data_IF_694713602479
#
_entry.id   IF_694713602479
#
_cell.length_a   1.000
_cell.length_b   1.000
_cell.length_c   1.000
_cell.angle_alpha   90.00
_cell.angle_beta   90.00
_cell.angle_gamma   90.00
#
_symmetry.space_group_name_H-M   'P 1'
#
loop_
_entity.id
_entity.type
_entity.pdbx_description
1 polymer ?
#
# COMPACT_ATOMS: atom_id res chain seq x y z
N UNK A 1 30.56 36.04 -56.41
CA UNK A 1 29.42 35.92 -57.87
C UNK A 1 28.28 35.15 -57.05
N UNK A 2 27.46 36.05 -56.38
CA UNK A 2 25.68 36.48 -56.67
C UNK A 2 25.20 35.61 -57.26
N UNK A 3 23.93 34.86 -56.94
CA UNK A 3 22.85 35.66 -57.18
C UNK A 3 21.88 35.06 -55.73
N UNK A 4 20.79 36.03 -55.52
CA UNK A 4 19.67 36.06 -54.32
C UNK A 4 18.73 35.79 -55.38
N UNK A 5 17.73 34.92 -55.04
CA UNK A 5 16.58 34.98 -55.43
C UNK A 5 15.84 34.91 -54.27
N UNK A 6 14.70 35.77 -54.10
CA UNK A 6 13.25 36.01 -53.33
C UNK A 6 12.09 36.07 -53.82
N UNK A 7 11.41 34.96 -53.81
CA UNK A 7 10.19 34.93 -53.72
C UNK A 7 9.29 33.65 -52.72
N UNK A 8 8.54 34.15 -51.88
CA UNK A 8 7.19 34.50 -52.20
C UNK A 8 6.52 33.78 -50.63
N UNK A 9 6.07 34.96 -49.96
CA UNK A 9 5.01 34.84 -49.05
C UNK A 9 4.20 33.85 -49.20
N UNK A 10 3.68 32.52 -48.33
CA UNK A 10 2.45 32.13 -48.39
C UNK A 10 2.01 31.80 -47.15
N UNK A 11 1.54 32.70 -46.43
CA UNK A 11 1.05 33.00 -44.86
C UNK A 11 0.05 31.96 -44.56
N UNK A 12 0.17 30.81 -44.29
CA UNK A 12 -0.64 29.44 -43.93
C UNK A 12 -1.07 29.71 -42.44
N UNK A 13 -2.57 30.02 -42.38
CA UNK A 13 -3.07 30.43 -41.06
C UNK A 13 -3.61 28.93 -40.66
N UNK A 14 -2.39 27.91 -39.77
CA UNK A 14 -2.62 27.06 -38.81
C UNK A 14 -3.61 27.45 -38.01
N UNK A 15 -4.81 26.76 -38.15
CA UNK A 15 -6.16 26.57 -37.08
C UNK A 15 -5.06 25.74 -36.15
N UNK A 16 -4.80 25.94 -34.85
CA UNK A 16 -4.30 25.37 -33.55
C UNK A 16 -5.63 24.83 -32.75
N UNK A 17 -6.40 23.77 -33.90
CA UNK A 17 -7.36 22.51 -33.07
C UNK A 17 -6.71 22.14 -31.54
N UNK A 18 -7.41 23.30 -30.70
CA UNK A 18 -6.96 22.89 -29.05
C UNK A 18 -6.95 21.45 -28.60
N UNK A 19 -6.11 20.49 -29.05
CA UNK A 19 -5.76 18.84 -28.55
C UNK A 19 -5.97 19.22 -27.27
N UNK A 20 -6.87 19.12 -26.41
CA UNK A 20 -7.02 19.26 -24.78
C UNK A 20 -6.44 17.37 -24.42
N UNK A 21 -5.12 17.76 -24.26
CA UNK A 21 -4.42 17.05 -23.22
C UNK A 21 -5.40 16.79 -22.15
N UNK A 22 -6.10 16.04 -22.06
CA UNK A 22 -6.59 15.45 -20.68
C UNK A 22 -5.31 14.36 -20.46
N UNK A 23 -5.03 14.93 -19.22
CA UNK A 23 -3.62 14.07 -18.30
C UNK A 23 -4.57 12.98 -17.72
N UNK A 24 -4.13 12.01 -18.69
CA UNK A 24 -4.93 10.72 -18.14
C UNK A 24 -3.95 10.52 -17.17
N UNK A 25 -4.70 10.18 -15.18
CA UNK A 25 -4.24 9.96 -14.44
C UNK A 25 -3.52 8.64 -14.46
N UNK A 26 -2.18 8.50 -14.91
CA UNK A 26 -1.40 6.96 -14.95
C UNK A 26 -1.59 6.60 -13.90
N UNK A 27 -2.71 5.83 -13.83
CA UNK A 27 -2.86 4.71 -12.36
C UNK A 27 -1.73 4.24 -11.41
N UNK A 28 -0.92 4.21 -10.58
CA UNK A 28 0.53 4.01 -10.35
C UNK A 28 0.13 2.83 -10.22
N UNK A 29 1.29 2.16 -10.50
CA UNK A 29 1.44 0.62 -10.55
C UNK A 29 1.37 0.40 -8.72
N UNK A 30 0.39 -0.57 -8.75
CA UNK A 30 0.87 -1.12 -6.88
C UNK A 30 2.07 -1.77 -6.34
N UNK A 31 2.70 -1.36 -5.62
CA UNK A 31 4.41 -2.34 -5.16
C UNK A 31 3.65 -2.89 -5.15
N UNK A 32 4.56 -4.11 -5.51
CA UNK A 32 4.55 -5.69 -4.81
C UNK A 32 5.46 -6.61 -4.12
N UNK A 33 5.89 -7.30 -3.35
CA UNK A 33 6.98 -8.06 -2.46
C UNK A 33 6.36 -9.04 -2.47
N UNK A 34 7.57 -9.79 -2.29
CA UNK A 34 7.77 -11.46 -1.67
C UNK A 34 8.42 -11.56 -0.42
N UNK A 35 7.48 -11.97 0.87
CA UNK A 35 8.08 -12.84 1.57
C UNK A 35 8.19 -13.88 1.33
N UNK A 36 9.48 -14.36 1.50
CA UNK A 36 10.36 -15.23 1.58
C UNK A 36 10.29 -16.11 2.62
N UNK A 37 9.73 -17.42 3.01
CA UNK A 37 9.75 -18.52 3.95
C UNK A 37 10.48 -19.69 3.88
N UNK A 38 10.74 -20.57 4.76
CA UNK A 38 10.60 -22.16 4.75
C UNK A 38 10.01 -22.32 4.33
N UNK A 39 8.98 -22.44 3.50
CA UNK A 39 7.56 -23.22 3.16
C UNK A 39 7.47 -22.88 1.67
N UNK A 40 7.85 -21.56 1.09
CA UNK A 40 7.57 -20.99 -0.10
C UNK A 40 7.30 -19.69 -0.12
N UNK A 41 7.68 -19.03 -1.50
CA UNK A 41 7.58 -17.70 -1.31
C UNK A 41 5.56 -17.26 -1.07
N UNK A 42 5.61 -16.15 -0.48
CA UNK A 42 3.87 -15.16 -0.38
C UNK A 42 4.01 -14.26 -1.33
N UNK A 43 3.56 -14.00 -2.61
CA UNK A 43 3.76 -12.75 -3.14
C UNK A 43 1.94 -11.65 -2.52
N UNK A 44 2.60 -10.62 -2.17
CA UNK A 44 1.39 -9.40 -1.78
C UNK A 44 1.81 -8.36 -2.60
N UNK A 45 0.42 -7.84 -2.98
CA UNK A 45 0.51 -6.17 -3.50
C UNK A 45 0.12 -5.69 -2.74
N UNK A 46 0.76 -4.22 -2.82
CA UNK A 46 0.59 -3.17 -1.52
C UNK A 46 -0.43 -2.02 -2.17
N UNK A 47 -1.04 -1.84 -1.55
CA UNK A 47 -2.13 -0.68 -1.95
C UNK A 47 -2.05 0.63 -1.56
N UNK A 48 -1.16 1.44 -2.88
CA UNK A 48 -0.47 2.46 -1.92
C UNK A 48 -1.36 3.52 -1.59
N UNK A 49 -2.34 3.52 -3.22
CA UNK A 49 -3.19 4.73 -2.86
C UNK A 49 -4.68 4.69 -1.87
N UNK A 50 -4.84 3.31 -1.37
CA UNK A 50 -6.10 3.33 -0.05
C UNK A 50 -5.56 3.83 1.27
N UNK A 51 -3.88 3.07 1.41
CA UNK A 51 -3.45 3.22 2.83
C UNK A 51 -1.96 3.84 2.19
N UNK A 52 -1.71 4.83 1.92
CA UNK A 52 -0.59 5.43 1.99
C UNK A 52 0.98 5.30 3.05
N UNK A 53 0.31 5.43 4.26
CA UNK A 53 1.15 5.28 5.34
C UNK A 53 1.62 3.96 5.60
N UNK A 54 0.34 3.48 5.72
CA UNK A 54 0.64 1.75 6.29
C UNK A 54 1.48 1.17 5.34
N UNK A 55 1.40 1.67 3.96
CA UNK A 55 2.21 0.78 3.19
C UNK A 55 3.78 1.30 2.93
N UNK A 56 3.74 2.89 3.15
CA UNK A 56 5.11 3.69 3.02
C UNK A 56 5.72 2.90 4.95
N UNK A 57 4.93 2.59 5.35
CA UNK A 57 5.70 2.01 7.10
C UNK A 57 6.59 0.32 6.66
N UNK A 58 4.72 0.00 6.05
CA UNK A 58 5.94 -1.60 6.01
C UNK A 58 6.67 -1.38 4.83
N UNK A 59 6.95 -1.11 3.68
CA UNK A 59 7.95 -1.18 2.83
C UNK A 59 9.20 -0.25 3.63
N UNK A 60 9.15 0.94 4.58
CA UNK A 60 10.50 1.37 4.84
C UNK A 60 10.99 0.17 6.17
N UNK A 61 10.06 -0.75 6.88
CA UNK A 61 10.58 -1.51 7.54
C UNK A 61 11.44 -2.52 7.29
N UNK A 62 10.87 -3.29 5.38
CA UNK A 62 10.81 -4.47 5.09
C UNK A 62 12.27 -3.82 4.35
N UNK A 63 12.49 -2.84 3.86
CA UNK A 63 13.91 -2.52 2.91
C UNK A 63 14.73 -1.87 4.16
N UNK A 64 14.56 -1.98 5.45
CA UNK A 64 15.42 -1.61 6.72
C UNK A 64 15.73 -0.03 6.25
N UNK A 65 15.03 0.59 6.00
CA UNK A 65 15.12 2.36 5.61
C UNK A 65 14.34 3.24 6.71
N UNK A 66 13.62 2.67 7.26
CA UNK A 66 13.27 3.05 8.73
C UNK A 66 13.63 3.12 9.71
N UNK A 67 13.68 3.94 10.75
CA UNK A 67 14.18 3.30 12.21
C UNK A 67 13.13 2.72 13.07
N UNK A 68 13.64 1.57 13.78
CA UNK A 68 12.64 1.12 14.96
C UNK A 68 13.53 0.92 15.98
N UNK A 69 12.95 0.59 17.67
CA UNK A 69 13.53 0.26 18.36
C UNK A 69 13.05 -1.42 18.12
N UNK A 70 14.90 -1.81 18.63
CA UNK A 70 15.00 -3.31 18.75
C UNK A 70 14.46 -3.95 20.34
N UNK A 71 13.50 -4.55 19.76
CA UNK A 71 12.64 -5.18 20.90
C UNK A 71 13.74 -5.78 21.84
N UNK A 72 15.24 -6.16 21.66
CA UNK A 72 16.39 -7.51 22.46
C UNK A 72 16.91 -6.18 23.37
N UNK A 73 17.01 -4.52 22.72
CA UNK A 73 18.13 -4.14 23.07
C UNK A 73 17.72 -2.71 23.48
N UNK A 74 16.84 -2.31 23.00
CA UNK A 74 15.83 -1.53 23.38
C UNK A 74 16.34 0.70 22.93
N UNK A 75 17.66 -0.58 21.74
CA UNK A 75 17.89 0.80 20.63
C UNK A 75 17.66 0.82 19.55
N UNK A 76 17.44 2.20 18.95
CA UNK A 76 17.44 2.48 17.74
C UNK A 76 18.23 2.10 17.00
N UNK A 77 17.53 1.30 15.58
CA UNK A 77 18.36 0.79 14.63
C UNK A 77 17.37 0.69 13.02
N UNK A 78 18.25 0.75 12.36
CA UNK A 78 18.12 0.87 10.45
C UNK A 78 18.23 -0.38 10.34
N UNK A 79 17.79 -1.32 10.27
CA UNK A 79 17.93 -2.42 9.07
C UNK A 79 16.32 -3.18 8.71
N UNK A 80 16.88 -3.77 8.12
CA UNK A 80 15.60 -5.13 7.96
C UNK A 80 14.71 -5.24 8.63
N UNK A 81 13.46 -5.67 9.47
CA UNK A 81 12.50 -5.25 10.07
C UNK A 81 12.00 -6.53 10.59
N UNK A 82 11.73 -7.13 9.52
CA UNK A 82 11.05 -8.76 8.67
C UNK A 82 11.74 -10.10 8.82
N UNK A 83 13.04 -9.66 8.61
CA UNK A 83 14.13 -10.89 8.21
C UNK A 83 14.48 -11.56 9.57
N UNK A 84 14.45 -13.01 9.87
CA UNK A 84 13.89 -13.92 10.24
C UNK A 84 13.27 -13.82 11.81
N UNK A 85 11.97 -13.29 11.40
CA UNK A 85 10.40 -13.19 11.92
C UNK A 85 9.52 -14.60 11.80
N UNK A 86 8.75 -14.74 12.84
CA UNK A 86 7.80 -15.86 12.38
C UNK A 86 6.35 -15.90 11.87
N UNK A 87 5.99 -16.61 11.54
CA UNK A 87 4.51 -16.48 11.53
C UNK A 87 3.76 -16.89 12.99
N UNK A 88 3.94 -16.47 14.18
CA UNK A 88 3.58 -16.84 15.51
C UNK A 88 2.30 -17.37 15.85
N UNK A 89 1.42 -17.03 14.67
CA UNK A 89 0.09 -17.46 15.08
C UNK A 89 -0.82 -17.90 13.20
N UNK A 90 -1.25 -19.32 13.77
CA UNK A 90 -1.75 -19.75 12.69
C UNK A 90 -2.91 -20.24 12.74
N UNK A 91 -4.08 -20.05 12.03
CA UNK A 91 -5.35 -20.65 12.18
C UNK A 91 -5.97 -20.68 10.94
N UNK A 92 -6.13 -22.17 10.75
CA UNK A 92 -6.75 -22.94 9.43
C UNK A 92 -7.84 -22.41 9.07
N UNK A 93 -7.89 -21.51 7.62
CA UNK A 93 -9.13 -21.38 7.31
C UNK A 93 -9.54 -20.16 7.65
N UNK A 94 -8.27 -19.70 8.68
CA UNK A 94 -8.94 -18.10 8.87
C UNK A 94 -7.62 -17.01 8.65
N UNK A 95 -6.56 -17.39 9.30
CA UNK A 95 -5.26 -16.34 9.32
C UNK A 95 -3.84 -16.67 9.50
N UNK A 96 -2.93 -16.27 8.78
CA UNK A 96 -1.93 -16.39 9.40
C UNK A 96 -1.04 -14.98 9.74
N UNK A 97 -0.38 -14.90 10.94
CA UNK A 97 0.20 -13.70 11.48
C UNK A 97 1.66 -13.57 11.68
N UNK A 98 2.15 -12.53 11.54
CA UNK A 98 3.48 -12.62 11.78
C UNK A 98 4.15 -10.82 12.13
N UNK A 99 5.42 -10.93 12.04
CA UNK A 99 5.66 -9.42 11.77
C UNK A 99 6.00 -8.89 13.65
N UNK A 100 6.27 -10.20 14.28
CA UNK A 100 6.22 -9.76 15.50
C UNK A 100 7.49 -10.00 15.77
N UNK A 101 8.67 -9.22 16.30
CA UNK A 101 9.82 -9.39 16.76
C UNK A 101 9.89 -10.21 18.27
N UNK A 102 9.21 -10.59 18.92
CA UNK A 102 8.78 -11.24 19.98
C UNK A 102 8.50 -12.54 19.98
N UNK A 103 7.78 -12.59 18.77
CA UNK A 103 7.33 -14.20 18.36
C UNK A 103 5.91 -14.60 19.02
N UNK A 104 5.48 -13.63 19.92
CA UNK A 104 3.75 -13.89 20.67
C UNK A 104 3.49 -12.94 20.54
N UNK A 105 2.86 -11.83 19.39
CA UNK A 105 1.92 -11.07 19.22
C UNK A 105 2.22 -9.83 19.94
N UNK A 106 3.73 -9.42 20.95
CA UNK A 106 3.16 -8.12 22.02
C UNK A 106 4.17 -7.25 21.19
N UNK A 107 4.89 -7.50 20.48
CA UNK A 107 6.26 -6.89 19.60
C UNK A 107 6.12 -6.18 19.28
N UNK A 108 6.30 -4.78 18.61
CA UNK A 108 6.31 -3.90 17.62
C UNK A 108 7.59 -3.15 17.01
N UNK A 109 7.76 -2.10 16.71
CA UNK A 109 8.49 -1.76 15.93
C UNK A 109 8.95 -0.68 16.82
N UNK A 110 8.09 -0.10 18.36
CA UNK A 110 8.10 0.67 18.98
C UNK A 110 7.86 1.97 18.48
N UNK A 111 6.67 2.17 18.14
CA UNK A 111 5.82 2.85 17.50
C UNK A 111 4.40 2.92 17.32
N UNK A 112 3.78 3.56 17.12
CA UNK A 112 2.11 3.40 16.37
C UNK A 112 2.11 4.17 15.73
N UNK A 113 0.95 4.17 14.79
CA UNK A 113 0.41 5.07 13.95
C UNK A 113 -1.42 4.81 13.50
N UNK A 114 -2.07 6.02 13.34
CA UNK A 114 -3.48 5.92 13.02
C UNK A 114 -3.49 5.11 12.11
N UNK A 115 -5.05 4.37 11.88
CA UNK A 115 -5.54 3.65 11.05
C UNK A 115 -6.14 4.32 9.65
N UNK A 116 -5.83 3.98 8.28
CA UNK A 116 -5.91 4.65 7.15
C UNK A 116 -7.36 3.99 6.74
N UNK A 117 -8.53 3.49 7.45
CA UNK A 117 -9.67 3.16 7.03
C UNK A 117 -10.47 3.86 6.42
N UNK A 118 -10.51 4.00 5.07
CA UNK A 118 -11.44 5.19 4.63
C UNK A 118 -12.95 4.31 4.57
N UNK A 119 -14.01 4.65 5.07
CA UNK A 119 -15.07 3.90 4.79
C UNK A 119 -16.23 4.58 4.34
N UNK A 120 -16.12 5.61 3.87
CA UNK A 120 -16.65 6.32 3.01
C UNK A 120 -16.70 5.39 0.84
N UNK A 121 -14.90 5.67 1.30
CA UNK A 121 -14.81 5.40 0.08
C UNK A 121 -14.97 3.86 -0.16
N UNK A 122 -14.62 3.21 0.97
CA UNK A 122 -15.60 1.56 1.08
C UNK A 122 -16.84 1.60 1.01
N UNK A 123 -17.47 2.43 1.14
CA UNK A 123 -19.13 2.39 1.56
C UNK A 123 -19.44 1.86 2.70
N UNK A 124 -18.59 1.68 3.52
CA UNK A 124 -18.80 0.80 4.98
C UNK A 124 -20.41 2.02 5.65
N UNK A 125 -19.85 3.37 5.29
CA UNK A 125 -20.65 4.07 6.24
C UNK A 125 -22.54 3.43 5.74
N UNK A 126 -22.73 3.08 4.47
CA UNK A 126 -23.97 2.57 4.11
C UNK A 126 -24.25 1.53 4.40
N UNK A 127 -23.09 0.80 5.04
CA UNK A 127 -23.40 -0.69 5.71
C UNK A 127 -23.84 -0.48 7.06
N UNK A 128 -25.42 -1.28 7.38
CA UNK A 128 -25.77 -1.29 8.49
C UNK A 128 -25.28 -2.67 9.31
N UNK A 129 -24.42 -2.53 10.47
CA UNK A 129 -24.12 -3.27 11.71
C UNK A 129 -24.80 -4.70 11.55
N UNK A 130 -25.96 -4.28 11.69
CA UNK A 130 -27.23 -5.36 11.75
C UNK A 130 -28.33 -4.59 11.25
N UNK A 131 -28.78 -5.87 10.65
CA UNK A 131 -30.36 -6.40 9.58
C UNK A 131 -31.19 -6.69 10.84
N UNK A 132 -32.20 -6.62 11.07
CA UNK A 132 -33.00 -7.15 11.59
C UNK A 132 -33.97 -8.66 11.11
N UNK A 133 -33.77 -8.13 9.75
CA UNK A 133 -34.16 -9.70 8.74
C UNK A 133 -33.21 -10.19 8.31
N UNK A 134 -32.07 -9.82 8.38
CA UNK A 134 -30.78 -10.62 7.97
C UNK A 134 -29.85 -10.76 8.89
N UNK A 135 -29.73 -10.85 10.05
CA UNK A 135 -28.78 -10.76 10.93
C UNK A 135 -27.54 -9.41 10.88
N UNK A 136 -26.43 -9.98 11.56
CA UNK A 136 -25.16 -9.22 10.94
C UNK A 136 -24.81 -8.99 10.33
N UNK A 137 -24.39 -8.23 9.18
CA UNK A 137 -23.11 -7.97 8.56
C UNK A 137 -22.16 -8.85 8.32
N UNK A 138 -22.03 -9.87 7.24
CA UNK A 138 -21.17 -11.45 7.19
C UNK A 138 -19.90 -10.55 7.63
N UNK A 139 -19.41 -9.41 7.78
CA UNK A 139 -17.71 -8.55 7.71
C UNK A 139 -17.51 -8.55 9.27
N UNK A 140 -18.74 -8.60 9.84
CA UNK A 140 -19.03 -7.89 11.28
C UNK A 140 -19.02 -9.46 12.23
N UNK A 141 -19.22 -9.80 11.73
CA UNK A 141 -20.04 -11.33 12.98
C UNK A 141 -18.61 -11.76 13.25
N UNK A 142 -18.41 -11.81 14.66
CA UNK A 142 -17.32 -11.98 15.74
C UNK A 142 -18.02 -13.49 16.24
N UNK A 143 -16.75 -14.84 15.66
CA UNK A 143 -17.25 -15.74 15.75
C UNK A 143 -16.67 -15.82 17.21
N UNK A 144 -17.85 -15.93 18.23
CA UNK A 144 -17.39 -16.27 19.57
C UNK A 144 -17.32 -18.06 19.76
N UNK A 145 -15.92 -18.35 19.95
CA UNK A 145 -15.48 -20.10 20.21
C UNK A 145 -15.50 -19.88 21.46
#
# INVERSE_FOLDING_TARGET
>A
MRNIILTGTMMLCILTAGIGWTAEKRQKENPVYVIQTTLGDIEVELFQDEAPKTVANFIGLAEGTKEFVDSKTGKKVKRPFYDGLIFHRVIRNFMIQGGCPLGNGRGGPGYVFDDEIDAKALGLDKIKAYDPQKGPHRFLTIRSE
#
